data_IF_405091407622
#
_entry.id   IF_405091407622
#
_cell.length_a   1.000
_cell.length_b   1.000
_cell.length_c   1.000
_cell.angle_alpha   90.00
_cell.angle_beta   90.00
_cell.angle_gamma   90.00
#
_symmetry.space_group_name_H-M   'P 1'
#
loop_
_entity.id
_entity.type
_entity.pdbx_description
1 polymer ?
#
# COMPACT_ATOMS: atom_id res chain seq x y z
N UNK A 1 8.99 -19.77 10.77
CA UNK A 1 8.75 -19.37 9.54
C UNK A 1 10.21 -19.33 8.49
N UNK A 2 11.12 -19.09 9.60
CA UNK A 2 12.75 -18.63 9.44
C UNK A 2 13.32 -19.39 7.72
N UNK A 3 13.40 -18.63 6.69
CA UNK A 3 14.31 -19.06 5.77
C UNK A 3 13.01 -19.80 4.88
N UNK A 4 11.85 -19.78 5.01
CA UNK A 4 10.46 -20.24 4.31
C UNK A 4 9.66 -19.39 3.69
N UNK A 5 9.45 -18.01 4.28
CA UNK A 5 8.87 -16.65 3.46
C UNK A 5 9.98 -15.96 3.65
N UNK A 6 9.67 -15.90 1.99
CA UNK A 6 10.65 -14.98 1.77
C UNK A 6 9.88 -12.86 1.65
N UNK A 7 9.21 -12.75 1.81
CA UNK A 7 9.06 -11.20 2.35
C UNK A 7 8.17 -11.33 3.47
N UNK A 8 8.02 -10.68 4.20
CA UNK A 8 7.50 -9.93 5.14
C UNK A 8 6.89 -8.96 5.17
N UNK A 9 5.81 -8.15 5.37
CA UNK A 9 4.69 -7.48 5.46
C UNK A 9 5.08 -7.07 7.04
N UNK A 10 6.07 -6.68 7.33
CA UNK A 10 6.63 -6.21 9.01
C UNK A 10 5.71 -5.21 9.77
N UNK A 11 5.23 -3.90 8.96
CA UNK A 11 4.85 -3.14 9.74
C UNK A 11 3.12 -2.55 8.65
N UNK A 12 2.27 -2.82 8.67
CA UNK A 12 1.35 -2.64 7.55
C UNK A 12 -0.18 -1.45 7.99
N UNK A 13 -0.10 -0.43 7.50
CA UNK A 13 -0.81 0.43 7.17
C UNK A 13 -0.40 1.67 9.17
N UNK A 14 0.64 1.64 9.09
CA UNK A 14 0.74 2.52 10.03
C UNK A 14 0.46 4.20 9.77
N UNK A 15 0.55 4.73 8.16
CA UNK A 15 0.07 5.55 8.35
C UNK A 15 -1.26 6.28 8.50
N UNK A 16 -1.17 7.66 8.98
CA UNK A 16 -2.63 8.44 9.08
C UNK A 16 -3.09 8.51 7.87
N UNK A 17 -4.60 8.50 7.83
CA UNK A 17 -5.35 9.10 6.60
C UNK A 17 -5.41 10.05 5.77
N UNK A 18 -5.54 11.30 7.77
CA UNK A 18 -5.92 12.38 7.28
C UNK A 18 -5.18 13.41 8.62
N UNK A 19 -5.27 14.56 8.39
CA UNK A 19 -4.95 15.34 9.55
C UNK A 19 -3.21 15.47 9.02
N UNK A 20 -2.09 16.21 10.32
CA UNK A 20 -0.98 16.60 9.93
C UNK A 20 -0.03 15.60 10.87
N UNK A 21 -0.85 14.59 11.75
CA UNK A 21 0.02 13.02 11.88
C UNK A 21 0.36 12.58 10.77
N UNK A 22 1.99 12.38 10.68
CA UNK A 22 2.43 11.21 10.09
C UNK A 22 1.72 9.73 10.68
N UNK A 23 1.63 9.22 12.04
CA UNK A 23 1.34 7.87 12.09
C UNK A 23 -0.08 7.69 12.44
N UNK A 24 -0.74 6.81 12.26
CA UNK A 24 -2.16 6.54 12.69
C UNK A 24 -1.94 6.34 14.47
N UNK A 25 -3.19 7.12 14.89
CA UNK A 25 -3.11 6.66 16.57
C UNK A 25 -3.71 5.35 16.55
N UNK A 26 -2.57 4.44 16.73
CA UNK A 26 -2.59 3.17 16.99
C UNK A 26 -1.94 2.47 18.93
N UNK A 27 -3.14 1.33 19.09
CA UNK A 27 -2.23 0.91 20.16
C UNK A 27 -0.38 0.69 20.17
N UNK A 28 -0.17 0.24 19.12
CA UNK A 28 1.30 -0.05 19.42
C UNK A 28 2.42 1.72 19.51
N UNK A 29 1.35 2.64 18.74
CA UNK A 29 1.98 4.34 19.19
C UNK A 29 1.75 4.62 20.40
N UNK A 30 0.89 4.38 21.19
CA UNK A 30 0.36 4.72 21.85
C UNK A 30 1.30 4.28 23.21
N UNK A 31 1.39 3.03 23.29
CA UNK A 31 2.30 1.62 24.51
C UNK A 31 3.43 2.01 24.11
N UNK A 32 4.02 2.12 22.45
CA UNK A 32 5.34 2.04 23.04
C UNK A 32 6.25 3.34 22.17
N UNK A 33 5.40 4.03 21.65
CA UNK A 33 5.95 5.03 20.93
C UNK A 33 6.36 5.09 19.92
N UNK A 34 6.89 6.53 18.61
CA UNK A 34 6.84 6.17 17.22
C UNK A 34 8.03 5.59 16.55
N UNK A 35 8.78 4.46 17.96
CA UNK A 35 10.11 3.59 17.50
C UNK A 35 9.59 2.61 17.38
N UNK A 36 7.92 2.20 17.78
CA UNK A 36 8.03 1.01 17.61
C UNK A 36 7.83 0.26 15.91
N UNK A 37 8.20 1.09 14.78
CA UNK A 37 8.15 0.81 13.81
C UNK A 37 9.65 -0.24 13.58
N UNK A 38 10.36 1.13 14.16
CA UNK A 38 11.74 0.68 13.78
C UNK A 38 12.33 -0.38 14.46
N UNK A 39 11.41 -0.18 15.73
CA UNK A 39 11.83 -1.99 16.43
C UNK A 39 11.07 -3.42 15.41
N UNK A 40 9.93 -2.81 14.91
CA UNK A 40 9.62 -4.01 14.08
C UNK A 40 10.27 -4.43 12.88
N UNK A 41 11.14 -4.48 12.43
CA UNK A 41 11.79 -4.50 11.80
C UNK A 41 13.08 -4.65 11.71
N UNK A 42 13.89 -4.34 13.25
CA UNK A 42 15.24 -4.87 13.45
C UNK A 42 14.56 -6.01 14.24
N UNK A 43 13.70 -6.34 14.64
CA UNK A 43 13.40 -7.44 15.17
C UNK A 43 12.82 -8.57 14.07
N UNK A 44 12.61 -8.20 12.89
CA UNK A 44 11.98 -9.26 11.76
C UNK A 44 13.46 -9.54 11.22
N UNK A 45 14.50 -8.80 11.10
CA UNK A 45 15.50 -8.90 10.44
C UNK A 45 16.52 -9.64 11.28
N UNK A 46 16.47 -9.23 13.09
CA UNK A 46 17.00 -10.35 14.22
C UNK A 46 16.58 -11.77 13.32
N UNK A 47 15.49 -12.02 13.55
CA UNK A 47 14.70 -12.71 13.71
C UNK A 47 15.21 -14.20 11.68
N UNK A 48 14.97 -13.03 11.09
CA UNK A 48 15.33 -13.71 9.90
C UNK A 48 15.85 -12.70 8.68
N UNK A 49 17.43 -12.59 8.60
CA UNK A 49 18.12 -11.83 8.16
C UNK A 49 18.10 -12.12 6.46
N UNK A 50 17.80 -13.24 5.63
CA UNK A 50 17.59 -13.40 4.69
C UNK A 50 16.34 -13.10 4.00
N UNK A 51 15.31 -12.09 4.92
CA UNK A 51 13.88 -12.53 4.25
C UNK A 51 13.60 -10.72 4.07
N UNK A 52 13.40 -10.48 2.79
CA UNK A 52 12.33 -8.98 2.71
C UNK A 52 11.78 -8.36 3.30
N UNK A 53 12.25 -7.24 4.21
CA UNK A 53 11.20 -6.89 5.23
C UNK A 53 10.70 -5.56 4.28
N UNK A 54 9.24 -5.70 4.41
CA UNK A 54 8.43 -4.75 3.72
C UNK A 54 7.32 -3.71 4.94
N UNK A 55 7.45 -2.39 4.21
CA UNK A 55 6.77 -1.38 4.67
C UNK A 55 5.09 -1.75 3.89
N UNK A 56 4.27 -2.23 4.30
CA UNK A 56 2.69 -2.08 3.74
C UNK A 56 1.68 -1.41 3.64
N UNK A 57 1.14 -0.56 2.88
CA UNK A 57 -0.09 0.40 3.41
C UNK A 57 -1.16 0.45 2.14
N UNK A 58 -1.98 0.92 1.70
CA UNK A 58 -2.94 1.66 0.93
C UNK A 58 -2.87 3.20 0.71
N UNK A 59 -3.43 3.32 -0.28
CA UNK A 59 -4.03 4.96 -0.23
C UNK A 59 -2.97 5.48 -1.12
N UNK A 60 -1.60 5.04 -1.95
CA UNK A 60 -0.59 5.78 -1.87
C UNK A 60 -0.53 6.31 -3.11
N UNK A 61 -1.43 6.42 -4.12
CA UNK A 61 -2.13 7.31 -4.78
C UNK A 61 -2.35 8.37 -4.75
N UNK A 62 -2.99 8.58 -3.15
CA UNK A 62 -2.98 10.13 -2.52
C UNK A 62 -1.57 10.65 -2.48
N UNK A 63 -1.66 11.79 -2.60
CA UNK A 63 -0.34 12.64 -2.11
C UNK A 63 0.01 12.91 -1.27
N UNK A 64 -0.81 13.41 0.00
CA UNK A 64 -1.31 13.50 1.17
C UNK A 64 -0.06 12.56 2.20
N UNK A 65 -1.18 11.16 2.24
CA UNK A 65 -0.57 10.06 2.19
C UNK A 65 0.91 9.68 2.04
N UNK A 66 1.35 9.64 0.16
CA UNK A 66 2.30 9.28 0.10
C UNK A 66 3.36 10.26 0.48
N UNK A 67 3.09 11.50 1.13
CA UNK A 67 3.68 12.38 1.16
C UNK A 67 4.28 12.32 2.78
N UNK A 68 4.01 11.54 3.36
CA UNK A 68 3.77 10.84 4.63
C UNK A 68 4.69 9.91 5.07
N UNK A 69 4.18 8.77 4.08
CA UNK A 69 4.98 7.49 3.74
C UNK A 69 6.21 8.07 3.46
N UNK A 70 6.62 8.41 2.44
CA UNK A 70 8.48 9.00 2.09
C UNK A 70 9.21 9.77 3.36
N UNK A 71 8.37 10.54 3.98
CA UNK A 71 9.16 10.91 5.58
C UNK A 71 9.13 9.95 6.39
N UNK A 72 8.51 9.05 6.64
CA UNK A 72 8.42 7.95 7.13
C UNK A 72 9.77 7.11 6.83
N UNK A 73 9.60 6.75 5.91
CA UNK A 73 10.57 5.87 5.19
C UNK A 73 12.21 6.40 5.12
N UNK A 74 12.31 7.89 4.67
CA UNK A 74 13.30 8.66 4.73
C UNK A 74 14.17 8.22 6.33
N UNK A 75 12.93 8.92 6.93
CA UNK A 75 13.66 8.86 8.35
C UNK A 75 13.83 7.18 9.21
N UNK A 76 13.62 6.14 8.83
CA UNK A 76 14.07 4.55 8.74
C UNK A 76 15.24 4.67 7.91
N UNK A 77 15.33 4.89 7.16
CA UNK A 77 16.67 4.94 6.02
C UNK A 77 17.73 5.85 7.20
N UNK A 78 17.24 6.85 7.13
CA UNK A 78 18.37 7.58 8.31
C UNK A 78 18.90 7.29 9.37
N UNK A 79 18.21 6.06 9.72
CA UNK A 79 18.48 5.38 10.89
C UNK A 79 18.80 4.18 11.13
N UNK A 80 19.74 3.83 9.87
CA UNK A 80 19.53 2.57 8.99
C UNK A 80 18.66 1.21 9.20
N UNK A 81 17.51 1.72 9.69
CA UNK A 81 16.26 0.65 10.14
C UNK A 81 16.41 0.03 8.55
N UNK A 82 16.07 -1.73 8.97
CA UNK A 82 16.49 -2.33 7.52
C UNK A 82 14.82 -2.67 6.85
N UNK A 83 14.77 -1.50 6.30
CA UNK A 83 13.42 -1.49 5.38
C UNK A 83 14.11 -1.83 4.11
N UNK A 84 13.27 -3.02 3.57
CA UNK A 84 13.86 -3.41 2.53
C UNK A 84 13.23 -2.95 1.00
N UNK A 85 11.80 -2.91 1.15
CA UNK A 85 10.61 -2.77 0.01
C UNK A 85 9.35 -1.91 0.54
N UNK A 86 8.70 -0.96 -0.50
CA UNK A 86 7.58 -0.58 -0.18
C UNK A 86 6.29 -1.56 -0.72
N UNK A 87 5.16 -2.13 0.01
CA UNK A 87 4.62 -2.17 -0.41
C UNK A 87 3.16 -1.36 -0.90
N UNK A 88 2.61 -1.35 -2.02
CA UNK A 88 1.24 -0.81 -2.72
C UNK A 88 0.04 -1.49 -2.81
N UNK A 89 -0.70 -1.60 -1.30
CA UNK A 89 -1.56 -2.79 -1.79
C UNK A 89 -3.01 -2.36 -2.69
N UNK A 90 -2.70 -1.28 -3.31
CA UNK A 90 -3.18 -0.93 -4.83
C UNK A 90 -4.98 -1.02 -4.70
N UNK A 91 -5.80 -0.92 -3.86
CA UNK A 91 -6.70 -1.16 -3.71
C UNK A 91 -8.28 0.06 -4.04
N UNK A 92 -7.93 -0.25 -5.97
CA UNK A 92 -8.53 1.19 -6.50
C UNK A 92 -10.15 0.61 -7.21
N UNK A 93 -10.72 1.67 -7.48
CA UNK A 93 -11.99 1.43 -8.52
C UNK A 93 -12.21 1.97 -10.33
N UNK A 94 -12.85 1.77 -10.43
CA UNK A 94 -12.88 1.87 -12.51
C UNK A 94 -12.67 3.38 -12.37
N UNK A 95 -12.97 4.28 -11.68
CA UNK A 95 -13.22 5.36 -11.99
C UNK A 95 -12.06 6.29 -10.87
N UNK A 96 -11.26 5.92 -9.99
CA UNK A 96 -10.46 6.46 -8.88
C UNK A 96 -9.42 5.56 -8.17
N UNK A 97 -8.11 5.55 -8.43
CA UNK A 97 -7.67 6.61 -8.51
C UNK A 97 -7.43 6.95 -10.68
N UNK A 98 -6.88 7.75 -10.79
CA UNK A 98 -7.11 7.93 -12.32
C UNK A 98 -5.27 7.29 -12.34
N UNK A 99 -5.27 6.85 -13.23
CA UNK A 99 -3.86 5.84 -13.79
C UNK A 99 -2.88 7.10 -13.92
N UNK A 100 -2.77 8.52 -13.65
CA UNK A 100 -1.93 9.55 -13.82
C UNK A 100 -1.79 9.58 -12.69
N UNK A 101 -2.54 9.67 -11.72
CA UNK A 101 -2.83 9.51 -10.03
C UNK A 101 -1.13 8.40 -9.37
N UNK A 102 -1.67 7.08 -10.26
CA UNK A 102 -0.69 6.14 -9.84
C UNK A 102 0.74 5.97 -10.34
N UNK A 103 0.67 6.13 -11.85
CA UNK A 103 2.00 6.72 -12.36
C UNK A 103 2.69 7.48 -11.60
N UNK A 104 2.46 8.44 -11.23
CA UNK A 104 2.98 9.48 -10.36
C UNK A 104 3.09 8.87 -9.12
N UNK A 105 2.23 8.52 -8.69
CA UNK A 105 2.40 7.32 -6.64
C UNK A 105 3.99 6.55 -7.07
N UNK A 106 3.77 5.35 -8.06
CA UNK A 106 5.33 5.12 -8.31
C UNK A 106 6.48 6.13 -8.56
N UNK A 107 6.01 6.88 -9.80
CA UNK A 107 7.36 8.00 -9.67
C UNK A 107 7.55 8.77 -8.42
N UNK A 108 6.93 8.94 -7.51
CA UNK A 108 7.56 9.45 -6.14
C UNK A 108 8.04 8.00 -5.07
N UNK A 109 7.69 7.18 -5.19
CA UNK A 109 8.28 6.24 -4.56
C UNK A 109 9.71 5.59 -4.67
N UNK A 110 9.38 5.36 -6.18
CA UNK A 110 10.77 4.90 -6.92
C UNK A 110 12.00 5.58 -6.51
N UNK A 111 12.00 6.87 -5.88
CA UNK A 111 13.21 7.99 -5.72
C UNK A 111 13.80 7.74 -3.95
N UNK A 112 13.12 6.74 -3.54
CA UNK A 112 13.59 6.21 -2.25
C UNK A 112 14.35 4.91 -2.93
N UNK A 113 14.57 4.51 -3.62
CA UNK A 113 15.67 4.02 -3.86
C UNK A 113 15.31 1.99 -3.06
N UNK A 114 14.02 1.66 -3.26
CA UNK A 114 13.38 0.50 -2.99
C UNK A 114 12.39 0.35 -3.21
N UNK A 115 12.79 -1.25 -3.88
CA UNK A 115 11.97 -1.78 -4.65
C UNK A 115 10.09 -1.57 -4.43
N UNK A 116 9.48 -1.22 -5.24
CA UNK A 116 7.57 -1.41 -4.87
C UNK A 116 7.10 -2.44 -5.42
N UNK A 117 6.56 -3.18 -4.40
CA UNK A 117 5.63 -4.14 -4.60
C UNK A 117 4.03 -3.88 -4.73
N UNK A 118 3.37 -4.23 -6.19
CA UNK A 118 1.75 -4.46 -5.65
C UNK A 118 1.46 -5.74 -5.18
N UNK A 119 1.08 -5.61 -3.88
CA UNK A 119 0.55 -6.58 -2.49
C UNK A 119 -0.94 -7.05 -2.55
N UNK A 120 -1.74 -6.14 -3.24
CA UNK A 120 -2.83 -6.60 -2.80
C UNK A 120 -4.27 -5.82 -3.85
N UNK A 121 -3.82 -5.85 -5.35
CA UNK A 121 -4.07 -5.20 -6.64
C UNK A 121 -5.66 -5.83 -6.02
N UNK A 122 -6.62 -5.21 -6.01
CA UNK A 122 -8.01 -5.51 -6.92
C UNK A 122 -8.59 -3.91 -7.40
N UNK A 123 -9.63 -4.32 -8.18
CA UNK A 123 -10.42 -3.21 -8.78
C UNK A 123 -11.56 -3.25 -8.95
N UNK A 124 -12.41 -2.44 -8.06
CA UNK A 124 -13.73 -2.75 -7.90
C UNK A 124 -14.12 -1.84 -8.79
N UNK A 125 -15.29 -2.46 -9.56
CA UNK A 125 -16.51 -2.26 -10.16
C UNK A 125 -17.74 -1.47 -10.08
N UNK A 126 -17.73 -1.27 -8.74
CA UNK A 126 -18.67 -0.20 -8.24
C UNK A 126 -17.96 1.09 -7.80
N UNK A 127 -18.97 2.00 -7.78
CA UNK A 127 -18.21 3.46 -7.65
C UNK A 127 -18.12 3.67 -5.67
N UNK A 128 -16.79 3.60 -5.41
CA UNK A 128 -16.97 3.55 -3.62
C UNK A 128 -17.83 4.48 -3.14
N UNK A 129 -18.61 3.92 -2.36
CA UNK A 129 -19.50 4.76 -1.40
C UNK A 129 -18.39 5.76 -0.26
N UNK A 130 -19.35 7.15 -0.06
CA UNK A 130 -18.49 7.89 0.48
C UNK A 130 -17.74 7.43 2.12
N UNK A 131 -17.80 6.02 1.97
CA UNK A 131 -17.71 5.27 3.77
C UNK A 131 -16.56 4.53 3.87
N UNK A 132 -15.82 4.27 2.86
CA UNK A 132 -15.02 2.97 2.71
C UNK A 132 -13.65 3.20 3.16
N UNK A 133 -13.36 3.49 4.29
CA UNK A 133 -12.38 3.86 4.77
C UNK A 133 -10.89 2.18 4.99
N UNK A 134 -11.04 2.04 4.01
CA UNK A 134 -9.49 1.09 4.13
C UNK A 134 -10.28 -0.47 3.18
N UNK A 135 -9.06 -1.54 3.66
CA UNK A 135 -9.46 -2.59 2.47
C UNK A 135 -10.67 -3.45 3.23
N UNK A 136 -12.15 -3.04 3.19
CA UNK A 136 -12.54 -4.01 3.38
C UNK A 136 -13.35 -4.27 1.99
N UNK A 137 -12.65 -5.56 1.60
CA UNK A 137 -12.80 -6.10 0.40
C UNK A 137 -14.45 -7.13 0.85
N UNK A 138 -15.02 -7.22 1.96
CA UNK A 138 -15.99 -7.94 2.64
C UNK A 138 -17.21 -7.94 1.91
N UNK A 139 -17.53 -5.81 2.18
CA UNK A 139 -18.91 -5.11 1.99
C UNK A 139 -18.66 -5.26 0.28
N UNK A 140 -17.80 -5.27 -0.48
CA UNK A 140 -18.01 -4.56 -2.03
C UNK A 140 -18.33 -5.91 -2.83
N UNK A 141 -18.41 -7.33 -2.12
CA UNK A 141 -18.98 -8.47 -2.99
C UNK A 141 -20.78 -8.52 -2.99
N UNK A 142 -21.39 -7.82 -1.85
CA UNK A 142 -22.85 -7.52 -1.67
C UNK A 142 -23.70 -6.90 -2.39
N UNK A 143 -23.33 -5.55 -3.22
CA UNK A 143 -23.88 -4.79 -4.14
C UNK A 143 -23.61 -4.87 -5.20
N UNK A 144 -23.34 -6.17 -6.00
CA UNK A 144 -23.48 -6.86 -7.11
C UNK A 144 -24.48 -7.48 -7.34
N UNK A 145 -25.75 -7.11 -7.11
CA UNK A 145 -26.88 -7.61 -6.97
C UNK A 145 -27.28 -7.29 -8.53
N UNK A 146 -27.40 -7.93 -9.42
CA UNK A 146 -27.44 -7.88 -10.64
C UNK A 146 -26.08 -8.11 -12.03
N UNK A 147 -26.39 -9.40 -12.26
CA UNK A 147 -25.51 -9.62 -13.25
C UNK A 147 -24.56 -8.29 -14.34
N UNK A 148 -23.27 -8.77 -13.81
CA UNK A 148 -22.56 -7.66 -14.56
C UNK A 148 -22.60 -7.83 -15.89
N UNK A 149 -23.22 -6.57 -16.55
CA UNK A 149 -23.15 -6.72 -18.18
C UNK A 149 -22.30 -7.15 -18.64
N UNK A 150 -22.15 -7.21 -19.70
CA UNK A 150 -21.10 -7.78 -20.60
C UNK A 150 -19.93 -6.50 -20.68
N UNK A 151 -20.38 -4.93 -21.01
CA UNK A 151 -20.40 -3.94 -20.93
C UNK A 151 -19.32 -3.56 -19.33
N UNK A 152 -19.40 -4.41 -18.04
CA UNK A 152 -18.93 -4.11 -16.85
C UNK A 152 -17.73 -5.24 -16.67
N UNK A 153 -17.44 -6.02 -17.00
CA UNK A 153 -16.84 -7.02 -17.18
C UNK A 153 -15.49 -6.60 -18.31
N UNK A 154 -16.01 -5.55 -19.93
CA UNK A 154 -14.72 -5.15 -20.77
C UNK A 154 -14.32 -4.00 -19.83
N UNK A 155 -15.30 -3.18 -19.11
CA UNK A 155 -14.14 -1.96 -18.51
C UNK A 155 -13.43 -2.56 -17.19
N UNK A 156 -13.52 -3.67 -16.76
CA UNK A 156 -13.23 -4.06 -15.81
C UNK A 156 -11.61 -4.50 -16.37
N UNK A 157 -11.73 -5.40 -17.22
CA UNK A 157 -10.26 -5.92 -17.92
C UNK A 157 -9.66 -4.94 -18.71
N UNK A 158 -9.81 -3.66 -18.52
CA UNK A 158 -9.53 -2.67 -19.39
C UNK A 158 -9.06 -1.90 -18.47
N UNK A 159 -9.52 -1.67 -17.40
CA UNK A 159 -8.51 -1.11 -16.43
C UNK A 159 -7.46 -1.85 -15.61
N UNK A 160 -7.35 -2.76 -15.65
CA UNK A 160 -6.64 -3.90 -14.47
C UNK A 160 -5.48 -3.76 -16.27
N UNK A 161 -6.16 -4.45 -17.17
CA UNK A 161 -5.14 -4.00 -18.48
C UNK A 161 -3.98 -2.64 -18.46
N UNK A 162 -4.83 -1.55 -18.33
CA UNK A 162 -3.88 -0.32 -18.28
C UNK A 162 -3.74 0.26 -17.21
N UNK A 163 -3.34 -0.51 -15.69
CA UNK A 163 -2.74 -0.55 -14.65
C UNK A 163 -1.23 -1.51 -14.77
N UNK A 164 -1.55 -2.43 -15.58
CA UNK A 164 -0.29 -3.27 -15.56
C UNK A 164 0.38 -2.80 -16.88
N UNK A 165 -0.07 -1.73 -17.40
CA UNK A 165 0.68 -0.51 -18.46
C UNK A 165 1.32 0.15 -17.85
N UNK A 166 0.86 0.77 -16.69
CA UNK A 166 1.35 1.76 -16.36
C UNK A 166 2.40 0.95 -15.05
N UNK A 167 1.94 0.04 -14.54
CA UNK A 167 3.16 -0.68 -13.54
C UNK A 167 4.36 -1.09 -14.19
N UNK A 168 4.50 -1.66 -15.61
CA UNK A 168 5.28 -1.88 -16.20
C UNK A 168 6.25 -0.92 -17.15
N UNK A 169 5.87 0.60 -16.53
CA UNK A 169 6.97 1.34 -17.15
C UNK A 169 7.62 1.91 -15.90
N UNK A 170 7.59 1.12 -14.66
CA UNK A 170 8.22 0.94 -13.19
C UNK A 170 8.99 -0.25 -13.11
N UNK A 171 9.94 -0.48 -13.22
CA UNK A 171 10.89 -1.72 -13.63
C UNK A 171 11.08 -1.85 -12.16
#
# INVERSE_FOLDING_TARGET
YKGKVKVWDVVNEAIADHGTNILRNSLWLQIIGPDFIAKAFEYAHEADPDAILRYNDYGLENPEKRHKLITLIKSLQAQHVPVMAIGSQTHVSVSSPSFKQEDQALTDLEQLGLPIHITELDVNGAQRGQRDTGADVANNAATTQGGLVADANQRLANEYATLFKVFLKHP
#
